data_IF_041334181664
#
_entry.id   IF_041334181664
#
_cell.length_a   1.000
_cell.length_b   1.000
_cell.length_c   1.000
_cell.angle_alpha   90.00
_cell.angle_beta   90.00
_cell.angle_gamma   90.00
#
_symmetry.space_group_name_H-M   'P 1'
#
loop_
_entity.id
_entity.type
_entity.pdbx_description
1 polymer ?
#
# COMPACT_ATOMS: atom_id res chain seq x y z
N UNK A 1 -17.15 -61.02 -5.75
CA UNK A 1 -16.94 -60.34 -5.03
C UNK A 1 -15.76 -59.81 -4.94
N UNK A 2 -15.08 -59.09 -6.24
CA UNK A 2 -13.86 -58.49 -6.45
C UNK A 2 -13.88 -56.71 -6.41
N UNK A 3 -14.16 -56.32 -5.47
CA UNK A 3 -14.00 -54.68 -5.76
C UNK A 3 -12.67 -53.94 -6.21
N UNK A 4 -12.65 -53.73 -7.46
CA UNK A 4 -11.75 -52.95 -8.09
C UNK A 4 -11.62 -51.48 -7.33
N UNK A 5 -10.41 -51.59 -6.50
CA UNK A 5 -9.42 -51.00 -5.69
C UNK A 5 -9.01 -49.65 -7.03
N UNK A 6 -10.13 -48.83 -7.52
CA UNK A 6 -9.53 -47.84 -8.58
C UNK A 6 -8.51 -46.67 -8.15
N UNK A 7 -7.00 -47.26 -7.76
CA UNK A 7 -6.35 -46.14 -7.49
C UNK A 7 -6.71 -45.03 -8.25
N UNK A 8 -6.96 -43.55 -7.33
CA UNK A 8 -7.02 -42.27 -8.00
C UNK A 8 -5.54 -42.15 -8.69
N UNK A 9 -6.04 -42.01 -10.28
CA UNK A 9 -4.99 -41.51 -10.92
C UNK A 9 -4.04 -39.83 -10.17
N UNK A 10 -2.29 -40.48 -10.29
CA UNK A 10 -1.78 -39.86 -9.69
C UNK A 10 -1.69 -38.45 -9.87
N UNK A 11 -2.56 -37.64 -9.49
CA UNK A 11 -2.40 -35.94 -9.89
C UNK A 11 -0.96 -35.91 -10.69
N UNK A 12 -0.93 -35.47 -11.71
CA UNK A 12 0.32 -34.91 -12.36
C UNK A 12 0.07 -33.82 -11.51
N UNK A 13 1.49 -33.86 -10.90
CA UNK A 13 2.16 -32.65 -10.47
C UNK A 13 2.90 -31.92 -12.00
N UNK A 14 1.94 -30.98 -12.13
CA UNK A 14 2.84 -30.08 -13.35
C UNK A 14 3.63 -29.58 -12.43
N UNK A 15 4.70 -29.70 -12.73
CA UNK A 15 6.62 -29.55 -12.41
C UNK A 15 6.57 -28.02 -13.13
N UNK A 16 6.12 -26.91 -12.19
CA UNK A 16 6.66 -25.91 -12.95
C UNK A 16 8.32 -25.49 -13.64
N UNK A 17 8.36 -26.02 -14.40
CA UNK A 17 9.73 -26.04 -15.23
C UNK A 17 10.87 -24.74 -14.74
N UNK A 18 12.23 -25.31 -14.64
CA UNK A 18 12.91 -24.65 -14.16
C UNK A 18 13.03 -23.43 -14.79
N UNK A 19 12.62 -23.15 -15.67
CA UNK A 19 12.58 -21.22 -16.07
C UNK A 19 11.25 -20.30 -15.87
N UNK A 20 10.27 -21.22 -15.60
CA UNK A 20 9.33 -20.71 -14.73
C UNK A 20 9.40 -19.93 -13.18
N UNK A 21 10.59 -20.91 -12.67
CA UNK A 21 10.73 -20.90 -11.30
C UNK A 21 11.91 -19.83 -11.16
N UNK A 22 12.79 -19.78 -12.01
CA UNK A 22 14.00 -18.51 -12.11
C UNK A 22 12.98 -17.21 -12.49
N UNK A 23 12.28 -16.92 -13.53
CA UNK A 23 11.67 -15.65 -14.32
C UNK A 23 10.23 -15.46 -12.80
N UNK A 24 9.76 -16.54 -12.07
CA UNK A 24 9.82 -15.94 -10.77
C UNK A 24 10.48 -15.31 -9.40
N UNK A 25 11.10 -15.91 -9.41
CA UNK A 25 12.51 -15.42 -8.64
C UNK A 25 13.16 -14.08 -8.76
N UNK A 26 13.49 -13.94 -10.45
CA UNK A 26 13.80 -12.84 -11.09
C UNK A 26 12.42 -11.40 -10.83
N UNK A 27 11.38 -11.86 -10.88
CA UNK A 27 10.33 -10.94 -10.61
C UNK A 27 10.35 -10.38 -9.18
N UNK A 28 10.59 -11.43 -8.07
CA UNK A 28 10.63 -10.90 -7.06
C UNK A 28 11.60 -10.03 -6.29
N UNK A 29 12.75 -10.39 -7.28
CA UNK A 29 14.02 -9.33 -6.99
C UNK A 29 13.98 -8.49 -7.29
N UNK A 30 13.17 -8.10 -8.35
CA UNK A 30 12.77 -6.46 -8.92
C UNK A 30 12.13 -5.28 -8.28
N UNK A 31 11.07 -6.62 -8.01
CA UNK A 31 10.04 -6.02 -6.60
C UNK A 31 10.50 -5.43 -5.54
N UNK A 32 11.55 -6.34 -5.06
CA UNK A 32 12.52 -6.02 -3.81
C UNK A 32 13.46 -4.34 -4.56
N UNK A 33 14.01 -4.83 -5.22
CA UNK A 33 15.00 -3.61 -5.51
C UNK A 33 14.02 -2.22 -6.10
N UNK A 34 12.80 -2.23 -6.30
CA UNK A 34 11.70 -1.21 -6.91
C UNK A 34 11.62 -0.76 -5.01
N UNK A 35 11.26 -1.64 -4.16
CA UNK A 35 10.98 -1.49 -3.20
C UNK A 35 12.26 -0.19 -2.60
N UNK A 36 13.28 -1.09 -2.24
CA UNK A 36 14.39 -0.47 -1.90
C UNK A 36 14.78 0.86 -2.42
N UNK A 37 14.61 1.27 -3.75
CA UNK A 37 14.78 2.22 -4.94
C UNK A 37 13.82 3.21 -4.61
N UNK A 38 12.92 2.91 -4.35
CA UNK A 38 11.61 3.99 -3.72
C UNK A 38 11.90 4.04 -2.39
N UNK A 39 12.15 3.60 -1.19
CA UNK A 39 12.51 3.81 -0.06
C UNK A 39 14.23 4.99 -0.11
N UNK A 40 15.05 4.93 -1.09
CA UNK A 40 16.52 5.64 -1.13
C UNK A 40 15.61 7.15 -1.46
N UNK A 41 14.40 7.21 -2.26
CA UNK A 41 13.56 8.22 -3.21
C UNK A 41 12.77 9.05 -1.98
N UNK A 42 12.75 8.76 -0.98
CA UNK A 42 11.71 9.21 -0.20
C UNK A 42 11.78 10.76 -0.23
N UNK A 43 12.41 11.27 -0.18
CA UNK A 43 12.23 12.80 -0.42
C UNK A 43 11.06 13.51 -1.49
N UNK A 44 11.67 12.63 -2.99
CA UNK A 44 10.72 12.73 -4.28
C UNK A 44 9.66 12.39 -3.81
N UNK A 45 9.19 11.49 -3.02
CA UNK A 45 7.88 11.05 -2.97
C UNK A 45 7.36 12.05 -1.93
N UNK A 46 7.98 12.77 -0.75
CA UNK A 46 7.40 13.56 0.37
C UNK A 46 6.72 14.56 -0.29
N UNK A 47 7.85 15.65 -1.60
CA UNK A 47 7.47 16.54 -2.46
C UNK A 47 5.89 15.68 -3.94
N UNK A 48 5.89 14.82 -4.08
CA UNK A 48 4.53 14.26 -4.47
C UNK A 48 3.65 14.56 -3.75
N UNK A 49 4.00 13.81 -2.41
CA UNK A 49 2.52 13.84 -1.65
C UNK A 49 1.69 15.32 -0.89
N UNK A 50 3.17 16.23 -0.98
CA UNK A 50 2.64 18.07 -0.94
C UNK A 50 1.98 18.27 -2.16
N UNK A 51 2.75 17.23 -3.18
CA UNK A 51 1.73 18.25 -4.33
C UNK A 51 0.50 17.62 -4.62
N UNK A 52 0.12 16.80 -4.23
CA UNK A 52 -0.91 15.99 -4.21
C UNK A 52 -1.93 16.05 -3.55
N UNK A 53 -1.45 15.96 -1.77
CA UNK A 53 -2.46 17.47 -1.03
C UNK A 53 -2.29 18.68 -1.35
N UNK A 54 -2.17 19.30 -2.02
CA UNK A 54 -1.57 20.85 -2.32
C UNK A 54 -3.30 20.81 -3.08
N UNK A 55 -3.65 19.85 -4.17
CA UNK A 55 -4.45 20.15 -5.06
C UNK A 55 -6.06 19.96 -4.57
N UNK A 56 -6.08 18.74 -3.54
CA UNK A 56 -7.41 18.75 -3.06
C UNK A 56 -7.73 19.20 -1.35
N UNK A 57 -6.43 19.56 -0.61
CA UNK A 57 -6.93 20.25 0.91
C UNK A 57 -7.09 21.39 0.72
N UNK A 58 -6.98 22.23 -0.16
CA UNK A 58 -7.83 23.55 -0.25
C UNK A 58 -9.43 23.37 -0.28
N UNK A 59 -10.05 22.59 -0.10
CA UNK A 59 -11.40 22.38 0.15
C UNK A 59 -11.86 22.08 1.42
N UNK A 60 -11.36 21.34 2.26
CA UNK A 60 -11.19 20.99 3.75
C UNK A 60 -10.63 21.63 4.51
N UNK A 61 -9.68 22.51 4.31
CA UNK A 61 -8.64 23.53 4.84
C UNK A 61 -9.49 24.94 4.63
N UNK A 62 -9.71 25.94 5.64
CA UNK A 62 -9.87 27.05 5.75
C UNK A 62 -8.61 27.94 4.71
N UNK A 63 -8.86 28.61 3.82
CA UNK A 63 -7.84 29.64 2.69
C UNK A 63 -7.18 28.44 1.89
N UNK A 64 -6.43 29.46 1.38
CA UNK A 64 -5.48 28.22 0.53
C UNK A 64 -4.10 27.99 0.64
N UNK A 65 -4.31 26.72 0.17
CA UNK A 65 -2.96 25.59 0.36
C UNK A 65 -1.67 26.21 -0.54
N UNK A 66 -0.84 26.07 -0.29
CA UNK A 66 0.21 26.38 -0.98
C UNK A 66 1.74 25.36 -0.74
N UNK A 67 2.02 24.78 -1.33
CA UNK A 67 3.45 23.76 -1.72
C UNK A 67 4.48 24.90 -1.38
N UNK A 68 5.63 24.31 -0.94
CA UNK A 68 7.60 24.35 -1.13
C UNK A 68 7.76 23.61 -1.03
N UNK A 69 8.93 22.76 -2.20
CA UNK A 69 9.01 21.05 -2.17
C UNK A 69 8.39 20.13 -1.33
N UNK A 70 8.46 19.72 -0.21
CA UNK A 70 7.69 19.30 1.03
C UNK A 70 6.84 20.00 2.08
N UNK A 71 7.04 20.85 2.01
CA UNK A 71 6.62 21.79 2.89
C UNK A 71 4.85 22.13 2.25
N UNK A 72 3.42 22.35 3.17
CA UNK A 72 2.68 22.82 2.68
C UNK A 72 2.33 23.96 3.82
N UNK A 73 1.75 25.18 3.18
CA UNK A 73 1.97 26.21 3.84
C UNK A 73 0.07 26.64 3.93
N UNK A 74 -0.53 27.01 5.02
CA UNK A 74 -1.80 26.80 4.94
C UNK A 74 -2.27 27.85 6.34
N UNK A 75 -2.82 28.83 5.79
CA UNK A 75 -3.29 29.96 7.46
C UNK A 75 -3.87 29.50 9.02
N UNK A 76 -2.96 29.65 10.01
CA UNK A 76 -3.86 29.10 11.40
C UNK A 76 -4.90 30.52 11.70
N UNK A 77 -6.17 29.74 12.10
CA UNK A 77 -7.50 29.99 12.55
C UNK A 77 -6.99 31.65 13.04
N UNK A 78 -6.03 31.26 14.02
CA UNK A 78 -5.50 32.10 15.47
C UNK A 78 -4.32 32.89 15.32
N UNK A 79 -3.52 32.76 14.02
CA UNK A 79 -2.14 33.41 13.90
C UNK A 79 -1.62 33.63 12.81
N UNK A 80 -0.14 33.12 12.24
CA UNK A 80 0.37 33.48 11.20
C UNK A 80 0.39 32.45 10.68
N UNK A 81 0.85 32.42 8.91
CA UNK A 81 0.32 31.22 8.07
C UNK A 81 1.75 30.14 8.77
N UNK A 82 1.21 28.74 8.89
CA UNK A 82 2.38 28.03 9.46
C UNK A 82 2.42 27.15 8.05
N UNK A 83 3.76 26.45 8.27
CA UNK A 83 4.16 25.31 7.29
C UNK A 83 4.07 24.19 8.32
N UNK A 84 3.68 23.22 7.31
CA UNK A 84 3.79 21.80 7.66
C UNK A 84 4.60 20.81 6.96
N UNK A 85 5.83 20.69 7.64
CA UNK A 85 6.63 19.97 6.80
C UNK A 85 6.55 18.49 6.77
N UNK A 86 6.43 17.28 5.66
CA UNK A 86 5.97 16.28 5.34
C UNK A 86 7.47 15.72 5.62
N UNK A 87 7.44 14.78 7.11
CA UNK A 87 9.09 14.55 7.38
C UNK A 87 9.09 13.01 6.83
N UNK A 88 9.91 11.75 7.01
CA UNK A 88 10.05 10.30 6.83
C UNK A 88 8.74 9.44 7.74
N UNK A 89 9.08 9.73 8.20
CA UNK A 89 7.98 8.96 9.90
C UNK A 89 6.47 9.14 8.48
N UNK A 90 5.97 10.63 7.91
CA UNK A 90 4.92 10.72 7.12
C UNK A 90 4.93 10.63 5.41
N UNK A 91 5.54 9.84 5.36
CA UNK A 91 5.76 9.56 3.68
C UNK A 91 5.06 8.17 3.78
N UNK A 92 4.25 7.74 2.58
CA UNK A 92 3.90 6.55 2.07
C UNK A 92 4.73 5.21 1.97
N UNK A 93 5.97 5.91 1.17
CA UNK A 93 6.43 5.08 0.64
C UNK A 93 7.46 3.66 1.55
N UNK A 94 7.62 4.76 2.82
CA UNK A 94 7.71 3.61 4.15
C UNK A 94 6.79 2.30 4.47
N UNK A 95 5.53 2.90 4.53
CA UNK A 95 4.34 1.52 4.38
C UNK A 95 4.09 0.93 3.37
N UNK A 96 4.49 0.99 1.50
CA UNK A 96 4.67 0.42 0.53
C UNK A 96 5.64 -0.23 0.62
N UNK A 97 6.68 0.02 1.01
CA UNK A 97 8.10 -0.85 0.89
C UNK A 97 7.64 -2.42 1.30
N UNK A 98 6.91 -2.40 2.48
CA UNK A 98 6.62 -3.81 3.32
C UNK A 98 6.05 -4.56 2.11
N UNK A 99 4.45 -3.70 2.03
CA UNK A 99 3.64 -4.59 0.85
C UNK A 99 4.26 -4.89 -0.53
N UNK A 100 5.15 -4.20 -0.95
CA UNK A 100 5.82 -4.78 -1.90
C UNK A 100 7.07 -5.91 -1.61
N UNK A 101 7.47 -6.09 -0.49
CA UNK A 101 8.26 -7.51 0.16
C UNK A 101 7.10 -8.75 0.20
N UNK A 102 5.78 -8.70 0.67
CA UNK A 102 4.71 -9.16 0.82
C UNK A 102 5.00 -9.70 -0.37
N UNK A 103 4.59 -8.93 -1.15
CA UNK A 103 3.85 -9.32 -3.18
C UNK A 103 5.54 -10.07 -3.40
N UNK A 104 6.85 -9.26 -3.06
CA UNK A 104 7.54 -10.50 -4.05
C UNK A 104 7.99 -11.79 -3.10
N UNK A 105 7.65 -11.78 -2.04
CA UNK A 105 7.49 -13.48 -0.74
C UNK A 105 6.64 -14.14 -1.95
N UNK A 106 4.84 -13.57 -1.82
CA UNK A 106 4.29 -14.13 -2.76
C UNK A 106 4.04 -14.86 -4.36
N UNK A 107 5.25 -13.76 -4.93
CA UNK A 107 5.16 -14.27 -6.05
C UNK A 107 6.60 -15.67 -6.34
N UNK A 108 7.54 -15.05 -5.46
CA UNK A 108 8.58 -16.15 -4.78
C UNK A 108 7.73 -18.12 -4.78
N UNK A 109 7.35 -17.86 -3.17
CA UNK A 109 6.76 -18.94 -2.79
C UNK A 109 5.71 -19.65 -3.14
N UNK A 110 4.62 -18.87 -3.74
CA UNK A 110 3.63 -19.73 -3.50
C UNK A 110 3.15 -20.07 -5.23
N UNK A 111 1.89 -20.60 -6.02
CA UNK A 111 1.79 -20.57 -6.87
C UNK A 111 0.75 -19.85 -8.11
N UNK A 112 0.29 -18.06 -6.67
CA UNK A 112 -0.33 -17.04 -7.66
C UNK A 112 -0.11 -16.83 -8.55
N UNK A 113 -0.87 -16.58 -9.53
CA UNK A 113 -0.88 -15.83 -10.65
C UNK A 113 -0.47 -14.35 -11.08
N UNK A 114 0.32 -13.83 -11.36
CA UNK A 114 1.84 -12.76 -11.19
C UNK A 114 0.35 -11.68 -11.15
N UNK A 115 -0.12 -11.70 -12.91
CA UNK A 115 -1.03 -10.38 -12.67
C UNK A 115 -1.69 -10.32 -11.42
N UNK A 116 -2.68 -11.35 -10.97
CA UNK A 116 -3.50 -11.02 -10.06
C UNK A 116 -2.42 -10.45 -9.11
N UNK A 117 -1.46 -10.87 -8.55
CA UNK A 117 -0.85 -10.26 -7.04
C UNK A 117 -0.11 -9.02 -7.77
N UNK A 118 0.04 -8.16 -8.86
CA UNK A 118 0.44 -7.34 -9.34
C UNK A 118 -0.82 -6.42 -9.02
N UNK A 119 -1.98 -6.87 -9.64
CA UNK A 119 -3.19 -6.55 -9.50
C UNK A 119 -3.95 -5.41 -7.72
N UNK A 120 -3.44 -6.74 -6.98
CA UNK A 120 -3.37 -6.45 -5.58
C UNK A 120 -2.68 -5.66 -5.33
N UNK A 121 -1.46 -5.55 -5.70
CA UNK A 121 -0.27 -4.77 -5.21
C UNK A 121 -0.86 -3.27 -5.71
N UNK A 122 -1.06 -2.91 -6.90
CA UNK A 122 -1.77 -1.84 -7.40
C UNK A 122 -2.95 -1.33 -6.70
N UNK A 123 -3.67 -1.99 -6.10
CA UNK A 123 -4.87 -1.73 -5.22
C UNK A 123 -4.33 -1.32 -3.84
N UNK A 124 -3.70 -1.97 -3.37
CA UNK A 124 -2.95 -1.87 -1.91
C UNK A 124 -2.22 -0.85 -1.69
N UNK A 125 -1.28 -0.49 -3.22
CA UNK A 125 -0.19 1.06 -2.90
C UNK A 125 -1.64 2.11 -2.95
N UNK A 126 -2.45 2.15 -3.73
CA UNK A 126 -3.36 2.80 -3.94
C UNK A 126 -4.09 3.14 -2.74
N UNK A 127 -4.68 2.47 -1.87
CA UNK A 127 -5.37 2.61 -0.88
C UNK A 127 -4.14 3.03 0.48
N UNK A 128 -2.98 2.24 0.28
CA UNK A 128 -1.89 3.68 0.81
C UNK A 128 -1.88 4.64 0.74
N UNK A 129 -1.87 5.10 -0.76
CA UNK A 129 -1.87 6.82 -1.21
C UNK A 129 -2.64 7.43 -0.29
N UNK A 130 -3.99 6.76 -0.50
CA UNK A 130 -5.35 7.26 0.46
C UNK A 130 -5.79 7.55 1.39
N UNK A 131 -4.70 6.75 2.33
CA UNK A 131 -4.90 6.78 3.66
C UNK A 131 -3.27 8.02 4.40
N UNK A 132 -2.46 7.58 3.49
CA UNK A 132 -1.64 8.91 3.78
C UNK A 132 -1.83 9.94 3.78
N UNK A 133 -3.07 10.54 2.71
CA UNK A 133 -3.80 12.07 2.24
C UNK A 133 -4.44 12.42 3.36
N UNK A 134 -4.91 11.24 3.77
CA UNK A 134 -6.12 11.60 4.62
C UNK A 134 -5.66 11.85 6.14
N UNK A 135 -4.12 11.09 6.27
CA UNK A 135 -3.36 11.29 7.97
C UNK A 135 -2.49 12.84 7.45
N UNK A 136 -2.07 13.19 6.30
CA UNK A 136 -1.80 14.68 6.10
C UNK A 136 -2.55 15.57 6.13
N UNK A 137 -3.89 15.50 5.65
CA UNK A 137 -5.03 15.91 5.81
C UNK A 137 -5.16 16.56 7.67
N UNK A 138 -5.47 15.50 8.33
CA UNK A 138 -6.08 15.59 9.56
C UNK A 138 -4.76 16.06 10.59
N UNK A 139 -3.88 16.01 10.03
CA UNK A 139 -2.88 16.90 10.52
C UNK A 139 -2.81 18.09 10.60
N UNK A 140 -2.74 18.78 9.28
CA UNK A 140 -2.74 20.03 8.83
C UNK A 140 -4.22 20.69 9.38
N UNK A 141 -5.32 19.94 9.48
CA UNK A 141 -6.41 20.64 10.15
C UNK A 141 -6.05 20.65 11.29
N UNK A 142 -5.72 19.21 12.46
CA UNK A 142 -5.41 19.99 13.52
C UNK A 142 -4.21 21.25 13.64
N UNK A 143 -3.51 21.07 13.07
CA UNK A 143 -2.37 22.66 13.22
C UNK A 143 -3.69 23.84 12.79
N UNK A 144 -4.17 23.70 11.87
CA UNK A 144 -5.17 24.99 11.44
C UNK A 144 -6.21 25.43 12.51
N UNK A 145 -6.68 24.24 13.44
CA UNK A 145 -7.53 24.71 14.58
C UNK A 145 -7.19 24.42 15.61
N UNK A 146 -5.82 24.24 16.17
CA UNK A 146 -5.62 23.82 17.64
C UNK A 146 -3.74 24.05 17.74
N UNK A 147 -3.29 24.53 16.64
CA UNK A 147 -2.24 24.97 16.44
C UNK A 147 -1.13 23.75 17.04
N UNK A 148 -0.16 24.44 17.40
CA UNK A 148 0.73 23.20 17.84
C UNK A 148 0.57 21.72 18.78
N UNK A 149 -0.72 22.21 19.25
CA UNK A 149 -1.44 20.93 20.28
C UNK A 149 -2.24 19.74 19.48
N UNK A 150 -2.71 20.73 18.34
CA UNK A 150 -3.28 19.70 17.70
C UNK A 150 -2.46 18.84 16.57
N UNK A 151 -0.80 19.40 16.28
CA UNK A 151 0.14 19.11 15.66
C UNK A 151 0.59 17.54 17.04
N UNK A 152 1.09 17.98 17.68
CA UNK A 152 1.30 16.51 18.44
C UNK A 152 0.46 15.44 19.17
N UNK A 153 -1.06 15.14 19.04
CA UNK A 153 -1.75 14.38 19.13
C UNK A 153 -1.93 14.20 18.05
N UNK A 154 -2.31 14.77 16.47
CA UNK A 154 -2.96 14.00 15.41
C UNK A 154 -1.48 13.21 14.96
N UNK A 155 -0.68 14.48 14.97
CA UNK A 155 0.79 13.67 14.38
C UNK A 155 1.21 12.11 15.16
N UNK A 156 1.25 12.27 16.47
CA UNK A 156 1.62 10.82 17.30
C UNK A 156 0.63 9.79 17.16
N UNK A 157 -0.64 10.30 17.70
CA UNK A 157 -1.35 9.40 18.03
C UNK A 157 -2.46 8.96 16.72
N UNK A 158 -3.38 9.63 16.54
CA UNK A 158 -4.70 9.96 15.16
C UNK A 158 -3.95 9.43 13.87
N UNK A 159 -2.85 9.78 13.54
CA UNK A 159 -1.70 9.64 12.21
C UNK A 159 -1.41 8.10 12.04
N UNK A 160 -1.07 8.14 13.30
CA UNK A 160 -0.83 6.42 13.94
C UNK A 160 -1.62 5.63 13.50
N UNK A 161 -2.51 5.83 14.01
CA UNK A 161 -3.49 4.54 13.86
C UNK A 161 -4.35 4.69 12.28
N UNK A 162 -4.27 5.60 11.75
CA UNK A 162 -4.54 6.15 10.03
C UNK A 162 -3.85 5.14 9.76
N UNK A 163 -2.46 5.18 9.93
CA UNK A 163 -1.09 4.21 8.97
C UNK A 163 -1.46 2.86 9.41
N UNK A 164 -1.77 2.85 10.62
CA UNK A 164 -1.98 1.09 10.55
C UNK A 164 -2.97 0.53 9.96
N UNK A 165 -4.55 0.86 9.79
CA UNK A 165 -5.63 0.39 9.58
C UNK A 165 -5.08 0.49 8.02
N UNK A 166 -5.11 1.61 7.63
CA UNK A 166 -4.68 1.50 5.69
C UNK A 166 -3.34 0.56 5.36
N UNK A 167 -2.55 0.29 6.28
CA UNK A 167 -2.00 -0.69 6.28
C UNK A 167 -2.27 -2.07 6.05
N UNK A 168 -3.14 -2.76 7.09
CA UNK A 168 -3.84 -3.85 7.46
C UNK A 168 -4.51 -3.55 6.21
N UNK A 169 -5.45 -3.04 5.64
CA UNK A 169 -6.42 -2.99 4.73
C UNK A 169 -5.74 -2.92 3.55
N UNK A 170 -4.50 -2.66 3.61
CA UNK A 170 -4.03 -2.50 1.97
C UNK A 170 -3.38 -4.13 2.39
N UNK A 171 -3.12 -4.62 2.67
CA UNK A 171 -2.17 -5.70 2.89
C UNK A 171 -3.31 -7.20 2.59
N UNK A 172 -4.75 -6.71 3.45
CA UNK A 172 -5.79 -7.32 3.03
C UNK A 172 -6.15 -7.81 1.97
N UNK A 173 -6.54 -6.27 1.28
CA UNK A 173 -6.92 -6.03 0.30
C UNK A 173 -6.34 -6.66 -1.33
N UNK A 174 -4.83 -6.45 -0.59
CA UNK A 174 -3.90 -7.13 -1.90
C UNK A 174 -3.64 -8.42 -2.10
N UNK A 175 -3.87 -9.13 -1.10
CA UNK A 175 -3.84 -11.07 -0.51
C UNK A 175 -5.22 -11.23 -1.05
N UNK A 176 -6.36 -10.73 -0.96
CA UNK A 176 -7.74 -10.64 -1.33
C UNK A 176 -7.77 -10.83 -2.83
N UNK A 177 -7.43 -9.96 -3.32
CA UNK A 177 -7.51 -10.25 -4.50
C UNK A 177 -6.24 -10.91 -5.39
N UNK A 178 -5.15 -10.87 -4.93
CA UNK A 178 -4.48 -12.54 -5.36
C UNK A 178 -5.31 -13.65 -5.36
N UNK A 179 -5.76 -13.81 -3.67
CA UNK A 179 -6.34 -15.31 -3.49
C UNK A 179 -7.82 -15.63 -4.16
N UNK A 180 -8.49 -14.49 -4.96
CA UNK A 180 -9.73 -15.08 -5.44
C UNK A 180 -10.27 -15.86 -6.40
N UNK A 181 -9.04 -16.46 -7.48
CA UNK A 181 -9.48 -17.53 -8.48
C UNK A 181 -9.45 -18.92 -7.96
N UNK A 182 -8.57 -19.50 -7.08
CA UNK A 182 -8.65 -20.50 -6.78
C UNK A 182 -10.04 -21.46 -6.19
N UNK A 183 -11.07 -20.22 -5.34
CA UNK A 183 -12.46 -21.24 -4.75
C UNK A 183 -13.15 -20.69 -6.11
N UNK A 184 -13.00 -20.45 -7.08
CA UNK A 184 -13.95 -20.60 -8.84
C UNK A 184 -13.85 -21.77 -9.37
N UNK A 185 -12.32 -22.05 -9.44
CA UNK A 185 -12.19 -23.48 -10.20
C UNK A 185 -12.55 -24.81 -9.08
N UNK A 186 -12.42 -24.61 -7.76
CA UNK A 186 -12.92 -26.03 -6.92
C UNK A 186 -13.96 -26.33 -7.13
N UNK A 187 -15.59 -24.84 -6.89
CA UNK A 187 -16.72 -24.73 -7.04
C UNK A 187 -17.31 -25.78 -8.00
N UNK A 188 -16.89 -25.71 -9.62
CA UNK A 188 -17.30 -26.41 -10.27
C UNK A 188 -16.88 -27.69 -10.40
N UNK A 189 -16.02 -28.46 -9.79
CA UNK A 189 -15.60 -29.48 -9.71
C UNK A 189 -16.45 -30.71 -8.60
N UNK A 190 -17.08 -29.53 -7.76
CA UNK A 190 -18.03 -30.34 -6.97
C UNK A 190 -19.19 -30.62 -7.36
N UNK A 191 -19.73 -29.43 -8.50
CA UNK A 191 -21.32 -29.95 -8.94
C UNK A 191 -20.62 -31.05 -10.23
N UNK A 192 -19.80 -31.34 -10.78
CA UNK A 192 -19.41 -32.35 -11.94
C UNK A 192 -19.12 -34.10 -11.29
#
# INVERSE_FOLDING_TARGET
MAERYRRPASAEVHEVGPLARAGRWVFALSLVGAAVFGALQEARFRVLEATIAQQWMGGPLEGSVRRFEDLLYFPWVNGPAVGLQITSECTVILLIAPVVVVAAVLCALTRFQLLRVAGGLIAGVALLMIANQIRLLVIAFSVQTWGWAGYDVSHKFVGTVIGLVGFTLAVLLMLRVAAGSDRSRRRDRSLA
#
